data_IF_852263760038
#
_entry.id   IF_852263760038
#
_cell.length_a   1.000
_cell.length_b   1.000
_cell.length_c   1.000
_cell.angle_alpha   90.00
_cell.angle_beta   90.00
_cell.angle_gamma   90.00
#
_symmetry.space_group_name_H-M   'P 1'
#
loop_
_entity.id
_entity.type
_entity.pdbx_description
1 polymer ?
#
# COMPACT_ATOMS: atom_id res chain seq x y z
N UNK A 1 27.81 -6.65 9.85
CA UNK A 1 26.30 -6.23 9.94
C UNK A 1 26.11 -5.47 8.47
N UNK A 2 26.75 -4.73 7.78
CA UNK A 2 26.75 -4.28 7.11
C UNK A 2 26.37 -5.08 5.03
N UNK A 3 27.34 -6.13 5.34
CA UNK A 3 27.78 -7.11 4.49
C UNK A 3 26.45 -7.70 4.37
N UNK A 4 25.58 -8.12 5.31
CA UNK A 4 24.07 -9.17 5.78
C UNK A 4 23.42 -8.55 5.46
N UNK A 5 23.16 -7.06 5.94
CA UNK A 5 22.05 -6.27 5.12
C UNK A 5 22.33 -6.44 3.60
N UNK A 6 23.30 -5.96 3.17
CA UNK A 6 23.60 -5.67 1.77
C UNK A 6 22.97 -6.90 0.66
N UNK A 7 23.21 -8.24 1.20
CA UNK A 7 23.10 -9.89 0.97
C UNK A 7 21.15 -9.46 1.11
N UNK A 8 20.92 -9.39 1.99
CA UNK A 8 19.60 -9.58 2.36
C UNK A 8 18.83 -8.64 1.51
N UNK A 9 19.06 -7.34 1.21
CA UNK A 9 18.84 -6.16 0.34
C UNK A 9 18.91 -6.83 -1.63
N UNK A 10 19.83 -7.18 -1.66
CA UNK A 10 19.63 -7.52 -3.08
C UNK A 10 18.80 -8.87 -3.22
N UNK A 11 19.33 -9.74 -2.28
CA UNK A 11 18.13 -10.70 -3.12
C UNK A 11 16.42 -10.97 -2.68
N UNK A 12 15.89 -9.53 -1.22
CA UNK A 12 14.56 -9.48 -1.28
C UNK A 12 13.87 -8.56 -2.56
N UNK A 13 15.17 -7.65 -3.40
CA UNK A 13 14.40 -6.93 -4.40
C UNK A 13 14.39 -7.92 -5.28
N UNK A 14 15.32 -9.02 -5.48
CA UNK A 14 15.38 -9.80 -7.37
C UNK A 14 13.57 -10.71 -6.44
N UNK A 15 13.91 -11.10 -5.66
CA UNK A 15 12.78 -11.96 -5.45
C UNK A 15 10.96 -11.08 -5.50
N UNK A 16 11.45 -10.05 -4.92
CA UNK A 16 10.42 -9.29 -5.28
C UNK A 16 9.92 -8.86 -6.93
N UNK A 17 10.67 -8.73 -7.48
CA UNK A 17 10.60 -8.86 -8.79
C UNK A 17 10.27 -10.11 -9.35
N UNK A 18 10.52 -11.01 -9.24
CA UNK A 18 10.57 -13.02 -9.44
C UNK A 18 9.00 -13.08 -9.46
N UNK A 19 8.67 -12.88 -8.21
CA UNK A 19 7.46 -13.20 -7.69
C UNK A 19 6.28 -11.87 -8.41
N UNK A 20 6.76 -11.09 -9.74
CA UNK A 20 5.85 -9.86 -10.14
C UNK A 20 4.95 -8.98 -8.76
N UNK A 21 5.98 -9.06 -7.79
CA UNK A 21 5.49 -8.27 -6.42
C UNK A 21 6.40 -7.33 -6.16
N UNK A 22 6.93 -6.16 -7.21
CA UNK A 22 7.73 -5.29 -7.29
C UNK A 22 7.84 -4.37 -6.16
N UNK A 23 6.49 -3.92 -5.43
CA UNK A 23 6.11 -2.75 -4.33
C UNK A 23 6.79 -3.29 -2.90
N UNK A 24 5.97 -4.49 -3.13
CA UNK A 24 6.72 -5.11 -1.99
C UNK A 24 8.33 -5.92 -1.77
N UNK A 25 8.33 -5.73 -2.92
CA UNK A 25 10.40 -5.68 -2.38
C UNK A 25 10.77 -4.45 -2.11
N UNK A 26 10.48 -3.74 -3.20
CA UNK A 26 11.01 -2.40 -2.68
C UNK A 26 10.81 -1.69 -1.46
N UNK A 27 9.48 -1.93 -1.03
CA UNK A 27 9.08 -1.64 0.45
C UNK A 27 9.90 -1.86 1.15
N UNK A 28 10.40 -3.47 1.40
CA UNK A 28 11.15 -3.85 2.03
C UNK A 28 12.59 -3.79 2.08
N UNK A 29 13.17 -3.33 0.67
CA UNK A 29 14.39 -2.96 0.60
C UNK A 29 14.33 -1.84 1.52
N UNK A 30 13.74 -1.02 1.58
CA UNK A 30 13.78 0.32 1.41
C UNK A 30 14.13 0.31 3.45
N UNK A 31 13.34 -0.67 3.90
CA UNK A 31 13.38 -0.52 5.32
C UNK A 31 14.40 -1.39 5.55
N UNK A 32 15.49 -2.39 5.25
CA UNK A 32 16.80 -2.50 5.46
C UNK A 32 17.80 -1.46 5.28
N UNK A 33 17.46 0.03 4.30
CA UNK A 33 18.50 0.64 4.15
C UNK A 33 17.99 2.14 5.10
N UNK A 34 16.86 1.52 6.20
CA UNK A 34 16.59 2.55 6.60
C UNK A 34 15.96 4.03 6.27
N UNK A 35 15.19 3.49 4.65
CA UNK A 35 14.98 4.69 4.07
C UNK A 35 13.17 4.87 3.97
N UNK A 36 12.53 5.45 3.81
CA UNK A 36 11.41 5.19 3.14
C UNK A 36 10.99 5.36 1.67
N UNK A 37 9.93 4.84 0.79
CA UNK A 37 9.44 4.57 -0.26
C UNK A 37 9.73 5.46 -1.33
N UNK A 38 10.17 6.83 -0.78
CA UNK A 38 10.50 8.46 -1.29
C UNK A 38 12.26 8.23 -1.27
N UNK A 39 12.75 7.53 -0.78
CA UNK A 39 14.07 7.44 -1.08
C UNK A 39 14.68 7.77 -2.70
N UNK A 40 15.73 8.06 -2.68
CA UNK A 40 15.69 8.33 -4.43
C UNK A 40 16.06 6.95 -5.00
N UNK A 41 16.57 6.23 -4.47
CA UNK A 41 17.06 4.59 -5.25
C UNK A 41 15.45 4.00 -5.32
N UNK A 42 14.41 4.71 -4.55
CA UNK A 42 13.07 3.53 -5.09
C UNK A 42 12.10 4.65 -5.26
N UNK A 43 12.67 5.96 -6.01
CA UNK A 43 11.09 6.90 -6.71
C UNK A 43 10.20 6.67 -6.99
N UNK A 44 10.79 5.34 -8.11
CA UNK A 44 9.46 4.77 -9.08
C UNK A 44 8.22 4.21 -7.88
N UNK A 45 9.00 3.71 -7.21
CA UNK A 45 7.96 2.56 -5.97
C UNK A 45 6.55 3.53 -5.51
N UNK A 46 7.07 4.61 -5.09
CA UNK A 46 5.65 5.73 -5.01
C UNK A 46 4.70 5.70 -6.23
N UNK A 47 5.34 5.63 -7.00
CA UNK A 47 4.15 6.11 -8.42
C UNK A 47 3.45 4.52 -8.64
N UNK A 48 4.43 3.90 -8.64
CA UNK A 48 4.04 2.37 -9.08
C UNK A 48 2.80 2.00 -7.81
N UNK A 49 2.86 2.09 -6.16
CA UNK A 49 2.34 2.41 -5.23
C UNK A 49 0.82 2.80 -5.73
N UNK A 50 0.69 3.87 -6.12
CA UNK A 50 -0.29 5.29 -6.28
C UNK A 50 -1.10 4.46 -7.35
N UNK A 51 -0.39 4.18 -8.54
CA UNK A 51 -1.30 3.31 -10.01
C UNK A 51 -2.00 2.25 -9.22
N UNK A 52 -1.56 1.20 -8.86
CA UNK A 52 -1.99 0.16 -8.09
C UNK A 52 -2.98 0.48 -7.17
N UNK A 53 -3.14 1.20 -6.32
CA UNK A 53 -3.86 1.96 -4.90
C UNK A 53 -5.36 2.69 -5.76
N UNK A 54 -5.19 3.22 -6.94
CA UNK A 54 -6.19 4.00 -7.57
C UNK A 54 -6.78 3.05 -8.68
N UNK A 55 -6.25 1.48 -8.95
CA UNK A 55 -7.30 0.43 -9.51
C UNK A 55 -7.32 -0.30 -8.94
N UNK A 56 -7.40 -0.40 -7.43
CA UNK A 56 -7.45 -1.33 -6.56
C UNK A 56 -8.84 -1.88 -6.61
N UNK A 57 -9.50 -2.68 -6.37
CA UNK A 57 -11.21 -2.92 -5.61
C UNK A 57 -11.29 -2.16 -4.80
N UNK A 58 -10.74 -1.90 -3.56
CA UNK A 58 -11.01 -1.57 -2.59
C UNK A 58 -11.28 -0.05 -2.36
N UNK A 59 -10.45 0.48 -3.66
CA UNK A 59 -10.48 2.16 -3.54
C UNK A 59 -11.72 2.06 -4.38
N UNK A 60 -11.93 1.58 -5.29
CA UNK A 60 -13.07 1.95 -6.27
C UNK A 60 -14.07 1.77 -5.22
N UNK A 61 -14.32 0.61 -4.55
CA UNK A 61 -15.36 0.55 -3.67
C UNK A 61 -15.84 1.52 -2.58
N UNK A 62 -15.01 2.30 -1.46
CA UNK A 62 -15.29 3.05 -0.90
C UNK A 62 -15.78 4.11 -1.81
N UNK A 63 -15.03 4.78 -2.82
CA UNK A 63 -15.39 5.38 -3.94
C UNK A 63 -16.95 5.40 -4.34
N UNK A 64 -17.25 4.27 -5.06
CA UNK A 64 -18.45 4.26 -5.17
C UNK A 64 -19.78 4.43 -3.96
N UNK A 65 -19.46 3.53 -2.64
CA UNK A 65 -20.15 3.85 -1.66
C UNK A 65 -19.98 5.46 -1.71
N UNK A 66 -19.38 6.27 -0.95
CA UNK A 66 -19.29 7.64 -0.83
C UNK A 66 -20.08 8.19 -2.14
N UNK A 67 -19.76 8.08 -3.01
CA UNK A 67 -20.88 8.69 -3.90
C UNK A 67 -22.03 8.24 -3.84
N UNK A 68 -22.32 6.89 -3.53
CA UNK A 68 -24.15 6.57 -3.65
C UNK A 68 -24.73 7.21 -2.85
N UNK A 69 -24.31 7.16 -1.33
CA UNK A 69 -25.31 7.78 -0.42
C UNK A 69 -25.09 9.04 0.07
N UNK A 70 -24.21 9.75 -1.01
CA UNK A 70 -24.33 11.28 -1.10
C UNK A 70 -25.35 12.09 -1.86
N UNK A 71 -26.20 12.80 -0.84
CA UNK A 71 -27.56 13.44 -1.72
C UNK A 71 -26.86 14.75 -1.96
N UNK A 72 -25.82 15.41 -1.44
CA UNK A 72 -25.28 17.12 -2.06
C UNK A 72 -24.18 16.69 -2.89
N UNK A 73 -23.11 17.68 -2.93
CA UNK A 73 -22.09 17.92 -4.18
C UNK A 73 -20.82 17.42 -3.54
N UNK A 74 -20.57 17.32 -2.46
CA UNK A 74 -19.41 16.91 -1.76
C UNK A 74 -19.51 16.02 -0.46
N UNK A 75 -18.78 15.08 -0.71
CA UNK A 75 -18.45 14.16 0.64
C UNK A 75 -16.85 14.02 1.27
N UNK A 76 -16.76 13.82 2.36
CA UNK A 76 -15.26 13.49 3.25
C UNK A 76 -15.52 12.27 4.29
N UNK A 77 -14.79 11.16 4.34
CA UNK A 77 -14.88 10.09 5.05
C UNK A 77 -13.39 9.99 5.05
N UNK A 78 -13.58 9.23 6.58
CA UNK A 78 -11.85 8.20 7.06
C UNK A 78 -12.35 7.09 7.48
N UNK A 79 -11.25 6.33 7.21
CA UNK A 79 -11.88 4.94 7.28
C UNK A 79 -10.52 4.04 7.42
N UNK A 80 -10.21 2.74 7.54
CA UNK A 80 -9.41 1.69 7.36
C UNK A 80 -10.09 0.73 6.10
N UNK A 81 -8.82 0.23 5.68
CA UNK A 81 -9.22 -0.69 4.80
C UNK A 81 -7.86 -1.81 4.90
N UNK A 82 -8.22 -2.94 4.16
CA UNK A 82 -7.53 -4.30 3.92
C UNK A 82 -7.48 -4.51 2.29
N UNK A 83 -6.25 -4.48 1.92
CA UNK A 83 -5.75 -4.70 0.31
C UNK A 83 -5.66 -5.99 0.03
N UNK A 84 -6.55 -6.84 0.14
CA UNK A 84 -6.76 -8.71 -0.41
C UNK A 84 -7.11 -8.75 -1.58
N UNK A 85 -7.33 -7.86 -2.42
CA UNK A 85 -7.59 -8.17 -4.14
C UNK A 85 -6.39 -8.39 -4.95
N UNK A 86 -5.38 -7.25 -4.83
CA UNK A 86 -4.06 -7.45 -5.43
C UNK A 86 -3.11 -7.91 -4.38
N UNK A 87 -1.96 -9.08 -4.78
CA UNK A 87 -1.09 -9.94 -4.02
C UNK A 87 -0.09 -8.83 -3.40
N UNK A 88 0.47 -7.76 -4.30
CA UNK A 88 1.47 -6.93 -4.27
C UNK A 88 0.87 -6.35 -3.31
N UNK A 89 -0.34 -5.20 -3.44
CA UNK A 89 -0.77 -4.85 -2.02
C UNK A 89 -0.91 -5.40 -0.60
N UNK A 90 -1.30 -6.84 -0.98
CA UNK A 90 -1.77 -7.20 0.05
C UNK A 90 -0.04 -7.40 1.16
N UNK A 91 1.03 -7.93 0.12
CA UNK A 91 2.54 -7.66 1.33
C UNK A 91 3.16 -6.66 1.16
N UNK A 92 2.51 -5.62 0.47
CA UNK A 92 3.12 -3.96 0.79
C UNK A 92 2.41 -3.22 2.05
N UNK A 93 1.42 -3.18 1.72
CA UNK A 93 0.31 -2.22 2.70
C UNK A 93 -0.45 -2.68 3.62
N UNK A 94 -1.02 -4.19 3.09
CA UNK A 94 -2.21 -4.76 3.36
C UNK A 94 -3.33 -4.04 4.71
N UNK A 95 -2.81 -3.74 5.55
CA UNK A 95 -4.12 -2.32 6.39
C UNK A 95 -3.43 -1.44 6.02
N UNK A 96 -4.52 -0.48 5.85
CA UNK A 96 -3.95 0.69 5.61
C UNK A 96 -5.31 2.25 5.92
N UNK A 97 -4.89 2.72 6.86
CA UNK A 97 -6.17 4.13 6.97
C UNK A 97 -6.21 5.28 5.69
N UNK A 98 -7.34 5.61 5.13
CA UNK A 98 -7.60 6.11 4.44
C UNK A 98 -8.51 7.61 4.55
N UNK A 99 -8.32 8.48 4.20
CA UNK A 99 -9.00 9.60 3.64
C UNK A 99 -9.56 10.17 2.28
N UNK A 100 -11.36 9.51 2.25
CA UNK A 100 -11.70 10.63 1.01
C UNK A 100 -12.48 11.58 1.06
N UNK A 101 -12.07 12.42 -0.04
CA UNK A 101 -12.87 13.48 -0.02
C UNK A 101 -12.98 13.72 -1.98
N UNK A 102 -14.54 14.09 -2.20
CA UNK A 102 -15.26 14.39 -3.43
C UNK A 102 -15.82 15.42 -3.38
N UNK A 103 -15.44 16.29 -4.27
CA UNK A 103 -16.95 17.31 -5.12
C UNK A 103 -17.11 17.20 -6.76
N UNK A 104 -18.43 16.62 -6.44
CA UNK A 104 -19.40 16.71 -7.68
C UNK A 104 -19.30 17.81 -9.13
N UNK A 105 -18.58 17.49 -9.83
CA UNK A 105 -18.46 18.29 -11.34
C UNK A 105 -19.46 18.54 -12.22
N UNK A 106 -20.77 18.85 -12.23
CA UNK A 106 -21.71 18.23 -13.90
C UNK A 106 -22.03 16.77 -13.49
N UNK A 107 -21.44 15.54 -14.41
CA UNK A 107 -21.43 14.55 -14.50
C UNK A 107 -20.27 13.54 -13.55
N UNK A 108 -19.68 14.10 -13.03
CA UNK A 108 -18.64 13.17 -12.41
C UNK A 108 -18.12 13.81 -11.37
N UNK A 109 -17.33 12.87 -10.77
CA UNK A 109 -16.85 13.41 -9.11
C UNK A 109 -15.40 14.01 -9.14
N UNK A 110 -14.43 14.74 -8.48
CA UNK A 110 -13.09 14.82 -8.55
C UNK A 110 -13.38 14.44 -6.85
N UNK A 111 -12.00 13.07 -7.02
CA UNK A 111 -12.43 12.21 -5.47
C UNK A 111 -10.85 12.48 -5.03
N UNK A 112 -10.60 13.31 -3.80
CA UNK A 112 -9.45 12.86 -3.84
C UNK A 112 -8.79 11.63 -2.85
N UNK A 113 -7.99 10.49 -2.61
CA UNK A 113 -7.95 9.57 -1.99
C UNK A 113 -6.59 10.24 -1.36
N UNK A 114 -6.46 10.07 0.30
CA UNK A 114 -5.18 10.05 0.99
C UNK A 114 -4.87 8.57 1.55
N UNK A 115 -4.26 7.46 1.06
CA UNK A 115 -3.69 6.13 2.05
C UNK A 115 -2.56 6.66 2.72
N UNK A 116 -2.41 5.80 4.29
CA UNK A 116 -0.94 6.14 4.91
C UNK A 116 -1.21 4.95 5.97
N UNK A 117 -0.23 4.63 6.42
CA UNK A 117 0.53 3.57 7.16
C UNK A 117 1.83 3.45 7.49
N UNK A 118 2.35 2.10 8.37
CA UNK A 118 3.38 2.99 9.07
C UNK A 118 3.51 1.30 8.11
N UNK A 119 5.08 0.83 7.36
CA UNK A 119 5.92 -0.36 7.17
C UNK A 119 5.89 -0.67 8.23
N UNK A 120 5.86 -1.80 8.69
CA UNK A 120 6.26 -2.70 9.83
C UNK A 120 5.56 -4.39 9.37
N UNK A 121 6.17 -4.75 10.55
CA UNK A 121 6.05 -6.64 10.94
C UNK A 121 5.61 -6.51 12.04
N UNK A 122 4.43 -6.92 12.29
CA UNK A 122 3.56 -7.85 13.02
C UNK A 122 4.00 -8.99 13.58
N UNK A 123 4.05 -9.53 15.09
CA UNK A 123 4.64 -10.62 16.13
C UNK A 123 3.97 -11.51 15.20
N UNK A 124 4.72 -12.71 15.49
CA UNK A 124 4.41 -14.15 14.52
C UNK A 124 2.82 -14.40 14.92
N UNK A 125 2.80 -15.18 13.92
CA UNK A 125 1.69 -15.74 13.75
C UNK A 125 1.74 -17.17 13.75
N UNK A 126 0.91 -17.52 14.92
CA UNK A 126 0.57 -19.01 15.22
C UNK A 126 0.54 -19.78 14.36
N UNK A 127 -0.06 -19.79 13.09
CA UNK A 127 -0.42 -20.92 11.98
C UNK A 127 -0.14 -19.98 10.69
N UNK A 128 0.98 -20.59 10.32
CA UNK A 128 1.97 -20.26 8.84
C UNK A 128 0.96 -21.12 8.29
N UNK A 129 0.31 -20.52 7.51
CA UNK A 129 -0.52 -21.47 6.04
C UNK A 129 0.09 -20.89 4.73
N UNK A 130 0.93 -19.80 4.65
CA UNK A 130 1.38 -19.22 3.33
C UNK A 130 2.75 -18.64 3.19
N UNK A 131 3.39 -18.31 2.10
CA UNK A 131 4.62 -18.01 1.73
C UNK A 131 4.74 -16.90 2.55
N UNK A 132 3.53 -16.37 2.22
CA UNK A 132 3.30 -14.74 2.96
C UNK A 132 3.90 -14.73 4.07
N UNK A 133 2.96 -15.85 4.92
CA UNK A 133 3.21 -15.69 6.66
C UNK A 133 4.93 -15.83 7.23
N UNK A 134 5.54 -16.46 6.12
CA UNK A 134 6.57 -16.93 6.75
C UNK A 134 7.70 -15.82 5.76
N UNK A 135 7.32 -14.70 5.08
CA UNK A 135 8.14 -13.46 4.60
C UNK A 135 7.55 -12.28 6.05
N UNK A 136 6.68 -12.40 6.35
CA UNK A 136 6.26 -11.40 7.51
C UNK A 136 7.06 -11.64 8.63
N UNK A 137 7.08 -13.18 9.23
CA UNK A 137 8.01 -14.02 10.35
C UNK A 137 9.31 -13.68 9.63
N UNK A 138 10.18 -13.62 8.95
CA UNK A 138 11.11 -13.44 8.58
C UNK A 138 11.64 -11.58 8.98
N UNK A 139 10.46 -10.94 8.20
CA UNK A 139 10.74 -9.10 8.57
C UNK A 139 10.60 -9.41 10.07
N UNK A 140 9.26 -9.71 10.45
CA UNK A 140 9.54 -9.61 12.07
C UNK A 140 10.95 -9.99 13.11
N UNK A 141 11.75 -11.11 12.57
CA UNK A 141 12.61 -11.29 13.01
C UNK A 141 13.59 -10.25 12.45
N UNK A 142 13.83 -9.81 11.72
CA UNK A 142 14.87 -8.62 11.40
C UNK A 142 14.29 -7.52 11.80
N UNK A 143 13.26 -7.18 12.41
CA UNK A 143 13.22 -5.68 12.94
C UNK A 143 13.31 -5.88 14.10
N UNK A 144 12.77 -6.77 14.67
CA UNK A 144 13.27 -7.32 15.92
C UNK A 144 15.04 -7.16 15.94
N UNK A 145 15.88 -7.95 16.01
CA UNK A 145 16.62 -7.20 15.56
C UNK A 145 17.74 -5.59 15.10
N UNK A 146 16.95 -5.12 15.06
CA UNK A 146 16.98 -3.84 14.36
C UNK A 146 17.96 -4.17 13.01
N UNK A 147 17.28 -4.77 12.01
CA UNK A 147 18.37 -4.77 11.29
C UNK A 147 17.83 -4.22 9.57
N UNK A 148 16.22 -4.21 9.90
CA UNK A 148 15.64 -2.78 9.77
C UNK A 148 14.81 -2.10 10.18
N UNK A 149 14.29 -1.60 9.93
CA UNK A 149 12.99 -0.05 10.43
C UNK A 149 11.77 0.02 10.06
N UNK A 150 10.81 -0.42 11.10
CA UNK A 150 9.39 0.65 10.65
C UNK A 150 9.74 2.00 9.85
N UNK A 151 9.00 2.47 8.57
CA UNK A 151 8.62 3.49 8.38
C UNK A 151 7.39 4.28 8.23
N UNK A 152 6.86 5.28 8.27
CA UNK A 152 5.68 5.05 7.97
C UNK A 152 5.72 6.20 6.41
N UNK A 153 4.29 5.77 5.89
CA UNK A 153 4.45 6.02 4.25
C UNK A 153 3.36 6.30 3.89
N UNK A 154 2.93 7.33 2.82
CA UNK A 154 1.96 7.97 1.99
C UNK A 154 2.00 8.04 0.94
N UNK A 155 0.18 7.90 0.66
CA UNK A 155 -0.24 7.86 -1.14
C UNK A 155 -1.18 8.91 -1.21
N UNK A 156 -1.24 9.94 -1.58
CA UNK A 156 -2.08 10.88 -2.25
C UNK A 156 -2.03 11.34 -3.39
N UNK A 157 -3.26 10.88 -4.08
CA UNK A 157 -3.52 10.83 -5.72
C UNK A 157 -5.23 11.54 -5.65
N UNK A 158 -5.72 11.83 -7.03
CA UNK A 158 -6.95 12.01 -7.74
C UNK A 158 -7.47 11.35 -8.27
N UNK A 159 -8.91 10.67 -8.53
CA UNK A 159 -9.43 9.75 -9.34
C UNK A 159 -10.83 11.03 -10.06
N UNK A 160 -10.95 10.85 -11.08
CA UNK A 160 -12.18 11.39 -11.88
C UNK A 160 -12.97 10.08 -11.89
N UNK A 161 -14.24 10.30 -10.86
CA UNK A 161 -15.38 9.30 -11.04
C UNK A 161 -16.33 9.70 -11.83
N UNK A 162 -17.26 8.71 -12.77
CA UNK A 162 -18.27 9.35 -13.61
C UNK A 162 -19.20 7.63 -12.90
N UNK A 163 -20.25 8.44 -12.19
CA UNK A 163 -21.58 7.04 -12.38
C UNK A 163 -21.79 6.83 -13.30
N UNK A 164 -21.51 5.64 -14.13
CA UNK A 164 -21.85 4.74 -15.10
C UNK A 164 -23.60 4.75 -14.94
N UNK A 165 -24.74 5.58 -15.82
CA UNK A 165 -25.98 5.00 -16.14
C UNK A 165 -25.91 3.36 -16.79
N UNK A 166 -26.07 3.10 -15.94
CA UNK A 166 -26.53 1.42 -16.27
C UNK A 166 -28.02 1.71 -16.82
N UNK A 167 -27.55 1.57 -18.43
CA UNK A 167 -28.74 1.47 -19.35
C UNK A 167 -28.88 -0.21 -19.15
#
# INVERSE_FOLDING_TARGET
TSKVRETIFNVSHLVGYAWEKPISGNMFSAALEKSNIDAYKYKDTKRQLIEKLAQSIEVKEIIKKNVSITSGNTFKEKGETEFISDSDLYYSVQHARYTVSGLKQNNYWIVQVRISDVYDFTEWRKNITRLGDIANDFGYILQFTKLIEPYAWDADFMIFYSESVDN
#
